data_IF_190354957948
#
_entry.id   IF_190354957948
#
_cell.length_a   1.000
_cell.length_b   1.000
_cell.length_c   1.000
_cell.angle_alpha   90.00
_cell.angle_beta   90.00
_cell.angle_gamma   90.00
#
_symmetry.space_group_name_H-M   'P 1'
#
loop_
_entity.id
_entity.type
_entity.pdbx_description
1 polymer ?
#
# COMPACT_ATOMS: atom_id res chain seq x y z
N UNK A 1 -14.76 -39.91 -29.02
CA UNK A 1 -14.52 -38.07 -29.09
C UNK A 1 -14.40 -37.19 -28.69
N UNK A 2 -16.32 -37.04 -28.17
CA UNK A 2 -16.46 -36.14 -27.06
C UNK A 2 -16.18 -36.17 -25.48
N UNK A 3 -16.45 -37.05 -25.26
CA UNK A 3 -15.73 -37.21 -24.24
C UNK A 3 -14.19 -37.16 -23.89
N UNK A 4 -13.31 -37.34 -24.65
CA UNK A 4 -11.58 -36.86 -24.68
C UNK A 4 -11.63 -35.59 -24.61
N UNK A 5 -12.34 -34.94 -25.52
CA UNK A 5 -12.55 -33.32 -25.57
C UNK A 5 -12.83 -32.75 -24.05
N UNK A 6 -13.89 -33.42 -23.14
CA UNK A 6 -14.14 -33.00 -22.40
C UNK A 6 -13.50 -33.11 -20.86
N UNK A 7 -12.22 -34.18 -21.27
CA UNK A 7 -11.04 -34.31 -19.92
C UNK A 7 -10.30 -33.47 -20.51
N UNK A 8 -9.92 -32.93 -21.68
CA UNK A 8 -8.88 -31.90 -21.89
C UNK A 8 -9.14 -31.07 -21.76
N UNK A 9 -10.43 -30.52 -21.40
CA UNK A 9 -10.86 -28.96 -21.15
C UNK A 9 -11.23 -28.97 -19.85
N UNK A 10 -11.29 -29.79 -19.09
CA UNK A 10 -11.25 -29.66 -17.59
C UNK A 10 -10.04 -29.78 -17.14
N UNK A 11 -8.74 -30.44 -17.76
CA UNK A 11 -7.46 -30.20 -17.23
C UNK A 11 -6.86 -28.88 -17.80
N UNK A 12 -7.54 -28.39 -18.55
CA UNK A 12 -6.81 -26.80 -19.23
C UNK A 12 -7.47 -25.82 -18.09
N UNK A 13 -8.69 -26.26 -17.85
CA UNK A 13 -9.34 -25.02 -16.78
C UNK A 13 -9.18 -25.59 -15.45
N UNK A 14 -8.58 -26.60 -14.92
CA UNK A 14 -8.08 -26.63 -13.55
C UNK A 14 -6.37 -26.10 -13.82
N UNK A 15 -5.93 -26.45 -14.79
CA UNK A 15 -4.10 -25.90 -15.30
C UNK A 15 -4.23 -24.08 -15.15
N UNK A 16 -5.60 -23.85 -15.84
CA UNK A 16 -5.71 -22.30 -15.96
C UNK A 16 -6.54 -21.39 -14.68
N UNK A 17 -7.02 -21.99 -13.51
CA UNK A 17 -7.14 -22.01 -12.37
C UNK A 17 -5.92 -21.95 -11.33
N UNK A 18 -5.12 -23.01 -11.36
CA UNK A 18 -3.95 -23.35 -10.54
C UNK A 18 -3.05 -21.90 -11.27
N UNK A 19 -2.93 -21.95 -12.13
CA UNK A 19 -1.96 -20.29 -13.23
C UNK A 19 -2.40 -19.07 -12.32
N UNK A 20 -4.02 -19.13 -12.37
CA UNK A 20 -4.45 -17.64 -11.54
C UNK A 20 -3.95 -17.46 -10.44
N UNK A 21 -4.20 -18.67 -9.94
CA UNK A 21 -3.50 -18.58 -8.17
C UNK A 21 -2.25 -17.97 -7.58
N UNK A 22 -1.52 -18.95 -8.66
CA UNK A 22 0.12 -18.50 -8.38
C UNK A 22 0.57 -18.08 -9.40
N UNK A 23 -0.05 -16.86 -9.49
CA UNK A 23 0.17 -15.70 -10.44
C UNK A 23 -0.10 -14.69 -9.58
N UNK A 24 -1.29 -14.38 -8.83
CA UNK A 24 -1.50 -13.93 -7.45
C UNK A 24 -0.78 -13.74 -5.88
N UNK A 25 0.42 -14.87 -5.76
CA UNK A 25 0.90 -15.17 -5.09
C UNK A 25 1.78 -13.41 -5.04
N UNK A 26 1.71 -12.76 -4.55
CA UNK A 26 2.57 -11.61 -3.90
C UNK A 26 3.77 -11.86 -4.00
N UNK A 27 4.81 -11.27 -4.63
CA UNK A 27 6.81 -11.32 -4.90
C UNK A 27 7.03 -10.99 -3.34
N UNK A 28 7.89 -11.11 -2.99
CA UNK A 28 8.66 -10.44 -1.52
C UNK A 28 8.85 -8.66 -1.79
N UNK A 29 9.12 -8.44 -2.50
CA UNK A 29 9.21 -7.31 -2.86
C UNK A 29 7.86 -6.55 -2.95
N UNK A 30 6.70 -7.29 -2.93
CA UNK A 30 5.27 -6.58 -3.44
C UNK A 30 4.76 -6.98 -1.64
N UNK A 31 5.44 -7.53 -0.82
CA UNK A 31 4.80 -8.07 0.18
C UNK A 31 5.83 -7.07 1.17
N UNK A 32 6.94 -6.53 0.97
CA UNK A 32 7.84 -5.32 1.42
C UNK A 32 6.89 -3.81 1.32
N UNK A 33 6.39 -3.56 0.47
CA UNK A 33 5.24 -2.67 -0.55
C UNK A 33 4.14 -2.80 0.27
N UNK A 34 3.69 -3.55 0.50
CA UNK A 34 2.28 -3.69 1.07
C UNK A 34 2.40 -3.16 2.82
N UNK A 35 3.62 -3.83 3.56
CA UNK A 35 3.84 -3.76 4.76
C UNK A 35 3.96 -1.98 5.01
N UNK A 36 4.83 -1.19 4.00
CA UNK A 36 4.86 0.41 4.17
C UNK A 36 3.66 0.93 4.17
N UNK A 37 2.72 0.19 3.08
CA UNK A 37 1.22 0.62 2.92
C UNK A 37 0.32 0.34 4.29
N UNK A 38 0.42 -0.77 4.71
CA UNK A 38 -0.45 -0.91 5.56
C UNK A 38 -0.08 -0.02 7.06
N UNK A 39 1.30 0.22 7.70
CA UNK A 39 1.75 1.05 8.19
C UNK A 39 1.46 2.67 7.90
N UNK A 40 1.13 3.29 6.63
CA UNK A 40 0.66 4.32 6.03
C UNK A 40 -0.84 4.86 6.47
N UNK A 41 -1.17 3.16 6.55
CA UNK A 41 -2.67 3.56 6.22
C UNK A 41 -2.87 3.84 7.99
N UNK A 42 -2.49 2.91 9.14
CA UNK A 42 -2.69 3.29 10.69
C UNK A 42 -1.98 4.59 10.51
N UNK A 43 -0.79 5.22 10.05
CA UNK A 43 -0.01 6.84 10.46
C UNK A 43 -1.47 7.61 10.06
N UNK A 44 -1.94 7.58 8.92
CA UNK A 44 -3.17 8.72 8.11
C UNK A 44 -4.14 8.33 8.95
N UNK A 45 -5.11 7.08 9.34
CA UNK A 45 -5.83 6.88 10.56
C UNK A 45 -5.55 7.81 11.42
N UNK A 46 -4.48 7.90 11.94
CA UNK A 46 -4.21 8.34 13.40
C UNK A 46 -4.02 10.04 13.36
N UNK A 47 -3.75 10.59 12.21
CA UNK A 47 -3.90 11.74 11.73
C UNK A 47 -5.25 12.12 11.97
N UNK A 48 -6.08 11.58 10.97
CA UNK A 48 -7.43 11.90 10.65
C UNK A 48 -8.29 12.24 12.12
N UNK A 49 -7.87 11.04 12.66
CA UNK A 49 -8.19 10.90 14.25
C UNK A 49 -8.27 11.97 14.81
N UNK A 50 -7.07 12.32 15.09
CA UNK A 50 -6.42 13.41 15.55
C UNK A 50 -7.03 14.50 15.18
N UNK A 51 -6.92 15.50 14.17
CA UNK A 51 -7.63 16.39 13.52
C UNK A 51 -9.46 16.49 13.78
N UNK A 52 -9.99 15.25 13.96
CA UNK A 52 -11.50 15.02 13.83
C UNK A 52 -11.83 15.58 15.66
N UNK A 53 -10.79 15.02 16.68
CA UNK A 53 -10.99 15.11 17.82
C UNK A 53 -10.43 16.83 18.08
N UNK A 54 -9.52 17.59 17.69
CA UNK A 54 -9.54 19.03 17.91
C UNK A 54 -10.91 20.13 17.39
N UNK A 55 -11.41 19.02 15.87
CA UNK A 55 -12.47 19.94 15.50
C UNK A 55 -13.64 19.87 16.70
N UNK A 56 -14.06 18.64 16.73
CA UNK A 56 -15.25 18.04 17.19
C UNK A 56 -15.35 18.54 18.96
N UNK A 57 -14.26 17.82 19.73
CA UNK A 57 -13.83 18.33 21.28
C UNK A 57 -13.26 19.56 21.88
N UNK A 58 -12.59 20.68 20.80
CA UNK A 58 -11.76 21.09 21.35
C UNK A 58 -10.89 21.22 22.18
N UNK A 59 -10.47 19.99 21.93
CA UNK A 59 -8.88 18.81 22.40
C UNK A 59 -7.75 19.61 21.70
N UNK A 60 -6.49 20.12 22.45
CA UNK A 60 -5.65 20.48 21.90
C UNK A 60 -5.12 19.04 21.60
N UNK A 61 -4.92 18.50 20.38
CA UNK A 61 -4.63 17.33 19.44
C UNK A 61 -3.23 17.24 18.36
N UNK A 62 -2.77 18.54 18.89
CA UNK A 62 -1.88 19.58 17.79
C UNK A 62 -0.59 18.39 17.94
N UNK A 63 -0.50 17.83 19.09
CA UNK A 63 1.08 17.05 18.95
C UNK A 63 0.85 15.59 18.64
N UNK A 64 -0.62 15.37 18.61
CA UNK A 64 -0.95 13.96 18.08
C UNK A 64 -0.99 13.96 16.12
N UNK A 65 -1.42 15.01 16.11
CA UNK A 65 -1.37 15.06 14.73
C UNK A 65 0.28 15.84 13.53
N UNK A 66 0.91 16.28 15.09
CA UNK A 66 2.28 16.13 14.48
C UNK A 66 3.19 15.01 14.35
N UNK A 67 3.05 14.30 15.62
CA UNK A 67 3.48 13.03 15.79
C UNK A 67 3.18 12.01 14.47
N UNK A 68 1.84 11.89 14.05
CA UNK A 68 1.36 11.20 12.90
C UNK A 68 1.83 11.88 11.66
N UNK A 69 1.78 12.99 11.63
CA UNK A 69 2.38 13.48 10.62
C UNK A 69 3.92 13.09 9.98
N UNK A 70 5.10 13.25 11.29
CA UNK A 70 6.38 13.01 11.31
C UNK A 70 6.47 11.15 11.25
N UNK A 71 5.37 10.22 11.44
CA UNK A 71 5.40 8.80 10.90
C UNK A 71 5.12 8.62 9.52
N UNK A 72 4.38 9.90 9.01
CA UNK A 72 3.95 9.90 7.50
C UNK A 72 4.87 10.31 6.57
N UNK A 73 5.98 11.41 7.44
CA UNK A 73 7.61 11.73 6.47
C UNK A 73 8.49 10.36 6.03
N UNK A 74 8.24 9.49 7.66
CA UNK A 74 9.38 8.92 8.07
C UNK A 74 9.14 7.48 6.69
N UNK A 75 7.87 6.88 6.48
CA UNK A 75 7.16 6.34 5.59
C UNK A 75 7.59 6.63 4.28
N UNK A 76 7.43 7.92 3.91
CA UNK A 76 7.77 8.27 2.94
C UNK A 76 9.15 8.04 2.63
N UNK A 77 10.47 8.46 3.58
CA UNK A 77 11.70 8.34 3.19
C UNK A 77 12.21 6.57 3.06
N UNK A 78 11.42 5.76 3.89
CA UNK A 78 11.27 4.59 3.84
C UNK A 78 11.44 3.65 2.50
N UNK A 79 10.15 4.02 1.89
CA UNK A 79 9.47 3.99 1.00
C UNK A 79 10.61 4.21 -0.88
N UNK A 80 10.71 5.54 -0.71
CA UNK A 80 12.02 6.12 -1.57
C UNK A 80 13.64 4.92 -1.42
N UNK A 81 13.75 4.91 -0.37
CA UNK A 81 14.68 3.90 0.24
C UNK A 81 14.44 2.58 -0.64
N UNK A 82 13.39 1.79 -0.53
CA UNK A 82 12.70 0.32 -0.91
C UNK A 82 12.41 0.64 -2.40
N UNK A 83 11.75 1.80 -3.12
CA UNK A 83 12.22 1.89 -4.83
C UNK A 83 13.79 1.67 -5.17
N UNK A 84 14.49 2.46 -4.71
CA UNK A 84 15.75 1.92 -5.42
C UNK A 84 16.22 0.70 -5.30
N UNK A 85 15.81 -0.42 -4.47
CA UNK A 85 15.93 -1.89 -4.12
C UNK A 85 14.74 -2.96 -5.28
N UNK A 86 13.73 -2.17 -5.71
CA UNK A 86 12.74 -2.98 -6.19
C UNK A 86 13.44 -3.13 -7.42
N UNK A 87 13.35 -4.57 -8.24
CA UNK A 87 13.68 -4.80 -9.43
C UNK A 87 12.21 -5.47 -10.24
N UNK A 88 11.05 -6.25 -9.49
CA UNK A 88 9.53 -6.54 -9.90
C UNK A 88 9.13 -5.49 -10.52
N UNK A 89 8.61 -5.02 -12.14
CA UNK A 89 7.70 -4.32 -12.67
C UNK A 89 6.58 -3.73 -11.89
N UNK A 90 5.81 -5.37 -11.02
CA UNK A 90 4.42 -5.35 -10.63
C UNK A 90 4.70 -4.42 -8.69
N UNK A 91 5.94 -4.58 -8.12
CA UNK A 91 6.21 -4.32 -6.87
C UNK A 91 6.94 -2.64 -6.99
N UNK A 92 7.45 -2.27 -8.34
CA UNK A 92 7.70 -0.91 -8.52
C UNK A 92 6.54 -0.02 -9.01
N UNK A 93 5.44 -0.33 -9.52
CA UNK A 93 4.39 -0.14 -10.12
C UNK A 93 3.33 0.43 -8.61
N UNK A 94 3.75 -1.11 -7.77
CA UNK A 94 2.42 -0.93 -6.14
C UNK A 94 3.23 0.01 -5.46
N UNK A 95 4.87 0.60 -5.40
CA UNK A 95 5.32 1.80 -4.56
C UNK A 95 4.92 2.93 -5.50
N UNK A 96 5.08 3.00 -6.72
CA UNK A 96 5.12 4.09 -7.45
C UNK A 96 3.37 5.08 -7.09
N UNK A 97 2.50 3.56 -7.02
CA UNK A 97 1.02 4.20 -6.45
C UNK A 97 0.89 4.36 -5.38
N UNK A 98 1.75 3.95 -4.34
CA UNK A 98 1.42 4.23 -2.95
C UNK A 98 2.48 5.40 -2.59
N UNK A 99 3.51 6.19 -2.97
CA UNK A 99 4.49 7.48 -3.44
C UNK A 99 3.18 8.36 -3.77
N UNK A 100 2.99 8.38 -5.02
CA UNK A 100 1.75 9.29 -4.85
C UNK A 100 0.69 9.47 -4.02
N UNK A 101 0.26 8.52 -3.52
CA UNK A 101 -0.75 9.01 -2.44
C UNK A 101 -0.09 9.36 -1.08
N UNK A 102 0.82 9.01 -0.84
CA UNK A 102 1.77 9.72 0.08
C UNK A 102 1.81 11.24 -0.11
N UNK A 103 2.25 11.54 -1.29
CA UNK A 103 2.29 12.73 -1.43
C UNK A 103 1.26 13.88 -1.55
N UNK A 104 0.31 13.18 -2.18
CA UNK A 104 -1.14 14.03 -2.03
C UNK A 104 -1.70 14.10 -1.01
N UNK A 105 -1.46 13.28 -0.15
CA UNK A 105 -2.04 13.40 1.46
C UNK A 105 -0.81 14.37 1.95
N UNK A 106 0.43 14.76 2.08
CA UNK A 106 1.02 15.36 2.71
C UNK A 106 0.93 16.97 1.79
N UNK A 107 0.78 17.29 0.63
CA UNK A 107 0.27 18.14 -0.47
C UNK A 107 -1.36 19.06 0.58
N UNK A 108 -2.04 18.03 0.80
CA UNK A 108 -3.52 18.50 1.10
C UNK A 108 -3.56 19.20 2.27
N UNK A 109 -2.57 18.33 3.62
CA UNK A 109 -2.54 18.56 4.71
C UNK A 109 -1.35 19.55 5.25
N UNK A 110 -0.96 20.35 4.45
CA UNK A 110 0.50 21.22 4.49
C UNK A 110 1.50 20.54 5.57
N UNK A 111 1.69 19.00 4.60
CA UNK A 111 2.87 18.66 6.19
C UNK A 111 4.00 18.80 5.21
N UNK A 112 5.07 19.96 5.69
CA UNK A 112 6.12 20.40 5.17
C UNK A 112 7.46 19.16 4.88
N UNK A 113 7.69 19.33 4.10
CA UNK A 113 8.96 18.39 4.19
C UNK A 113 10.50 19.12 5.01
N UNK A 114 10.72 18.28 5.90
CA UNK A 114 11.93 19.09 6.88
C UNK A 114 13.37 18.83 5.67
#
# INVERSE_FOLDING_TARGET
MVRTLLVLLLIAGAAFLVYRKTALVPSEEEQMVTSIRERYTIAVTKFLNAQGRAGTLGLDSTFDSETAAGSVLKLRAELAKLRQTLTEARAIRKAEGLAEKIENFCKKNDIIRP
#
